data_IF_574485696026
#
_entry.id   IF_574485696026
#
_cell.length_a   1.000
_cell.length_b   1.000
_cell.length_c   1.000
_cell.angle_alpha   90.00
_cell.angle_beta   90.00
_cell.angle_gamma   90.00
#
_symmetry.space_group_name_H-M   'P 1'
#
loop_
_entity.id
_entity.type
_entity.pdbx_description
1 polymer ?
#
# COMPACT_ATOMS: atom_id res chain seq x y z
N UNK A 1 -5.20 0.20 -8.50
CA UNK A 1 -5.53 -0.86 -8.11
C UNK A 1 -4.65 -2.09 -7.84
N UNK A 2 -4.58 -2.58 -9.08
CA UNK A 2 -3.85 -3.82 -9.76
C UNK A 2 -2.65 -3.86 -9.31
N UNK A 3 -1.75 -2.82 -9.40
CA UNK A 3 -0.58 -3.03 -9.29
C UNK A 3 0.23 -3.20 -7.95
N UNK A 4 -0.39 -2.28 -7.36
CA UNK A 4 0.28 -2.13 -5.87
C UNK A 4 0.18 -3.56 -4.97
N UNK A 5 -1.50 -4.55 -5.36
CA UNK A 5 -2.05 -5.66 -4.99
C UNK A 5 -0.84 -6.64 -5.43
N UNK A 6 -0.48 -6.66 -6.61
CA UNK A 6 0.43 -7.90 -7.16
C UNK A 6 1.26 -7.99 -6.71
N UNK A 7 2.15 -6.40 -6.51
CA UNK A 7 3.44 -6.77 -5.84
C UNK A 7 3.11 -6.68 -4.48
N UNK A 8 2.74 -6.54 -3.86
CA UNK A 8 2.47 -7.16 -2.21
C UNK A 8 2.36 -8.54 -2.06
N UNK A 9 1.41 -8.89 -3.55
CA UNK A 9 0.98 -10.38 -3.01
C UNK A 9 1.99 -11.35 -3.30
N UNK A 10 2.79 -10.88 -4.50
CA UNK A 10 4.31 -11.22 -4.68
C UNK A 10 5.11 -11.28 -3.41
N UNK A 11 5.41 -10.46 -3.23
CA UNK A 11 5.90 -10.41 -1.65
C UNK A 11 5.35 -11.46 -0.69
N UNK A 12 4.54 -11.17 -0.54
CA UNK A 12 3.93 -12.11 0.66
C UNK A 12 4.10 -13.54 0.37
N UNK A 13 3.56 -14.27 -0.87
CA UNK A 13 3.90 -15.11 -1.11
C UNK A 13 5.50 -15.57 -1.31
N UNK A 14 6.08 -14.95 -1.61
CA UNK A 14 7.74 -15.17 -1.14
C UNK A 14 8.16 -15.41 0.28
N UNK A 15 7.26 -14.72 1.59
CA UNK A 15 7.90 -15.10 2.45
C UNK A 15 6.59 -16.62 2.88
N UNK A 16 5.31 -16.78 2.52
CA UNK A 16 4.64 -18.27 3.44
C UNK A 16 4.46 -18.78 2.16
N UNK A 17 5.41 -18.62 1.22
CA UNK A 17 4.77 -19.84 -0.03
C UNK A 17 3.49 -19.30 -1.15
N UNK A 18 3.27 -20.27 -1.80
CA UNK A 18 2.22 -20.00 -3.23
C UNK A 18 1.19 -20.14 -2.26
N UNK A 19 0.76 -20.96 -1.77
CA UNK A 19 -0.82 -21.21 -0.94
C UNK A 19 -1.00 -20.60 0.03
N UNK A 20 -0.51 -20.56 0.79
CA UNK A 20 -0.29 -19.56 2.16
C UNK A 20 -0.45 -18.39 2.17
N UNK A 21 0.63 -17.55 1.38
CA UNK A 21 1.06 -16.64 1.06
C UNK A 21 -0.45 -15.72 -0.08
N UNK A 22 -0.83 -17.04 -0.55
CA UNK A 22 -2.24 -16.32 -1.19
C UNK A 22 -3.54 -15.94 -0.10
N UNK A 23 -3.85 -17.01 0.51
CA UNK A 23 -5.07 -16.92 1.63
C UNK A 23 -4.34 -15.67 2.69
N UNK A 24 -3.38 -15.75 3.09
CA UNK A 24 -2.77 -14.15 3.79
C UNK A 24 -3.46 -13.16 2.84
N UNK A 25 -2.26 -12.94 1.69
CA UNK A 25 -2.38 -11.66 0.99
C UNK A 25 -4.08 -11.32 0.28
N UNK A 26 -4.91 -12.57 0.11
CA UNK A 26 -6.57 -11.94 0.26
C UNK A 26 -7.07 -11.19 0.99
N UNK A 27 -6.43 -11.27 2.29
CA UNK A 27 -7.08 -10.67 3.61
C UNK A 27 -6.53 -9.15 4.10
N UNK A 28 -5.49 -9.51 3.94
CA UNK A 28 -4.20 -8.45 4.49
C UNK A 28 -4.19 -7.27 4.10
N UNK A 29 -3.66 -7.87 2.03
CA UNK A 29 -3.92 -6.74 1.32
C UNK A 29 -5.32 -5.63 1.77
N UNK A 30 -6.39 -6.21 0.81
CA UNK A 30 -7.52 -5.53 1.60
C UNK A 30 -7.48 -4.93 2.57
N UNK A 31 -7.47 -5.24 3.49
CA UNK A 31 -7.53 -4.31 5.16
C UNK A 31 -6.36 -3.38 5.18
N UNK A 32 -4.90 -3.20 4.98
CA UNK A 32 -4.45 -1.87 4.67
C UNK A 32 -4.51 -1.13 3.98
N UNK A 33 -5.01 -1.74 2.36
CA UNK A 33 -5.05 -0.44 1.69
C UNK A 33 -6.62 0.39 2.24
N UNK A 34 -7.43 -0.30 2.61
CA UNK A 34 -8.90 0.33 2.88
C UNK A 34 -8.38 1.35 4.06
N UNK A 35 -7.74 0.53 4.96
CA UNK A 35 -7.28 1.75 6.32
C UNK A 35 -6.12 2.72 5.73
N UNK A 36 -5.30 2.79 5.05
CA UNK A 36 -4.51 3.17 4.49
C UNK A 36 -5.66 4.68 3.54
N UNK A 37 -6.24 4.15 2.78
CA UNK A 37 -6.97 5.03 2.56
C UNK A 37 -7.79 5.92 3.34
N UNK A 38 -8.18 5.44 4.32
CA UNK A 38 -9.15 6.28 5.46
C UNK A 38 -8.22 7.19 5.93
N UNK A 39 -6.92 6.62 6.26
CA UNK A 39 -5.40 7.79 6.69
C UNK A 39 -5.59 8.97 5.46
N UNK A 40 -5.16 8.65 4.47
CA UNK A 40 -4.99 9.85 3.27
C UNK A 40 -6.71 10.40 3.23
N UNK A 41 -7.53 9.79 3.27
CA UNK A 41 -8.90 10.54 3.01
C UNK A 41 -9.34 11.96 4.25
N UNK A 42 -8.30 11.21 5.62
CA UNK A 42 -8.76 11.85 6.55
C UNK A 42 -7.19 13.01 7.14
N UNK A 43 -6.24 12.66 6.35
CA UNK A 43 -4.71 13.99 6.37
C UNK A 43 -5.29 15.06 6.35
N UNK A 44 -5.19 16.44 6.96
CA UNK A 44 -5.17 17.74 6.80
C UNK A 44 -3.77 18.11 5.70
N UNK A 45 -4.88 18.69 4.37
CA UNK A 45 -3.96 18.95 3.24
C UNK A 45 -3.74 17.83 1.88
N UNK A 46 -2.69 18.51 1.61
CA UNK A 46 -2.32 17.64 -0.16
C UNK A 46 -0.92 17.16 0.32
N UNK A 47 -0.51 17.15 1.52
CA UNK A 47 1.01 16.42 1.85
C UNK A 47 0.69 15.46 1.37
N UNK A 48 1.89 14.83 1.40
CA UNK A 48 2.42 13.11 1.67
C UNK A 48 1.98 12.84 3.18
N UNK A 49 1.46 11.43 3.14
CA UNK A 49 0.92 10.92 4.48
C UNK A 49 1.63 9.37 4.27
N UNK A 50 2.48 8.72 5.51
CA UNK A 50 2.58 7.42 5.57
C UNK A 50 2.47 6.94 6.96
N UNK A 51 2.27 5.24 6.69
CA UNK A 51 1.66 4.48 7.37
C UNK A 51 2.20 3.25 7.19
N UNK A 52 2.35 2.48 8.75
CA UNK A 52 3.69 1.36 8.71
C UNK A 52 2.09 0.54 9.49
N UNK A 53 2.21 -1.15 8.37
CA UNK A 53 1.41 -2.10 8.71
C UNK A 53 2.48 -3.09 9.27
N UNK A 54 2.49 -3.97 10.23
CA UNK A 54 3.14 -5.27 10.60
C UNK A 54 1.85 -6.16 11.59
N UNK A 55 2.86 -7.51 10.47
CA UNK A 55 1.85 -8.38 11.07
C UNK A 55 2.36 -8.89 12.30
N UNK A 56 1.36 -9.65 12.98
CA UNK A 56 1.47 -9.79 14.77
C UNK A 56 3.06 -11.39 14.60
N UNK A 57 3.00 -11.57 13.27
CA UNK A 57 4.23 -12.69 13.54
C UNK A 57 5.84 -11.95 13.05
N UNK A 58 5.68 -10.52 13.09
CA UNK A 58 6.46 -9.78 12.60
C UNK A 58 7.13 -10.23 11.41
N UNK A 59 6.92 -11.03 10.19
CA UNK A 59 7.28 -11.41 8.97
C UNK A 59 7.26 -10.36 8.07
N UNK A 60 5.84 -9.50 8.29
CA UNK A 60 5.80 -8.46 7.06
C UNK A 60 5.60 -6.72 8.06
N UNK A 61 6.23 -6.31 7.45
CA UNK A 61 6.33 -4.81 7.42
C UNK A 61 5.93 -4.05 6.21
N UNK A 62 5.42 -3.40 6.74
CA UNK A 62 4.61 -2.47 5.32
C UNK A 62 4.38 -1.00 5.63
N UNK A 63 5.36 -0.04 4.79
CA UNK A 63 5.00 1.08 4.97
C UNK A 63 4.03 1.76 3.65
N UNK A 64 3.36 2.15 3.24
CA UNK A 64 2.66 2.87 2.42
C UNK A 64 2.45 4.34 2.49
N UNK A 65 2.86 5.15 1.70
CA UNK A 65 3.00 6.50 1.27
C UNK A 65 2.13 7.07 -0.10
N UNK A 66 1.10 7.61 0.32
CA UNK A 66 0.31 8.88 -0.51
C UNK A 66 -0.21 9.83 0.04
N UNK A 67 -0.59 10.50 -1.15
CA UNK A 67 -1.36 12.21 -0.89
C UNK A 67 -2.82 12.11 -1.51
N UNK A 68 -3.57 13.22 -1.17
CA UNK A 68 -4.57 13.46 -2.15
C UNK A 68 -4.37 14.25 -3.28
N UNK A 69 -4.86 14.67 -4.13
CA UNK A 69 -4.53 15.56 -5.25
C UNK A 69 -5.70 16.36 -5.79
N UNK A 70 -5.84 16.80 -6.01
CA UNK A 70 -7.46 17.62 -6.61
C UNK A 70 -7.57 17.32 -7.44
N UNK A 71 -8.24 16.71 -8.39
CA UNK A 71 -8.91 16.81 -10.03
C UNK A 71 -9.76 17.63 -10.06
N UNK A 72 -10.42 16.91 -11.93
CA UNK A 72 -11.36 18.32 -12.16
C UNK A 72 -12.50 17.18 -11.49
N UNK A 73 -12.53 16.03 -10.82
CA UNK A 73 -14.13 15.59 -10.15
C UNK A 73 -13.79 15.16 -8.81
N UNK A 74 -12.94 16.28 -8.53
CA UNK A 74 -13.34 16.49 -6.72
C UNK A 74 -11.66 15.48 -6.04
N UNK A 75 -11.41 15.70 -4.86
CA UNK A 75 -10.26 15.10 -4.41
C UNK A 75 -10.28 13.48 -4.72
N UNK A 76 -9.06 13.50 -4.67
CA UNK A 76 -8.82 11.77 -4.86
C UNK A 76 -7.29 11.24 -4.31
N UNK A 77 -7.38 10.06 -3.77
CA UNK A 77 -6.49 9.59 -2.94
C UNK A 77 -5.38 8.69 -3.73
N UNK A 78 -4.20 8.75 -3.56
CA UNK A 78 -3.48 7.54 -4.21
C UNK A 78 -2.63 7.97 -3.16
N UNK A 79 -1.70 5.96 -3.16
CA UNK A 79 -0.40 5.57 -3.23
C UNK A 79 1.07 6.00 -3.90
N UNK A 80 1.71 7.20 -3.42
CA UNK A 80 2.67 7.48 -4.04
C UNK A 80 3.95 6.77 -3.78
N UNK A 81 4.17 5.82 -3.31
CA UNK A 81 5.22 4.50 -2.87
C UNK A 81 4.89 3.61 -1.35
N UNK A 82 5.36 2.65 -1.70
CA UNK A 82 5.53 1.40 -0.48
C UNK A 82 6.30 1.20 -0.37
N UNK A 83 6.70 0.36 0.74
CA UNK A 83 8.02 -0.11 1.46
C UNK A 83 7.40 -1.68 1.64
N UNK A 84 7.86 -2.79 1.20
CA UNK A 84 7.59 -3.86 1.95
C UNK A 84 9.13 -4.40 2.42
N UNK A 85 8.79 -4.96 4.07
CA UNK A 85 10.52 -5.40 4.51
C UNK A 85 11.69 -4.01 4.53
N UNK A 86 11.76 -3.75 4.04
CA UNK A 86 12.83 -2.32 3.96
C UNK A 86 12.58 -2.14 2.25
N UNK A 87 12.67 -2.62 1.62
CA UNK A 87 12.41 -2.54 0.36
C UNK A 87 11.57 -2.10 -0.69
N UNK A 88 11.67 -1.42 -1.38
CA UNK A 88 10.75 -0.04 -2.04
C UNK A 88 10.35 -0.93 -3.12
N UNK A 89 8.80 -1.30 -3.02
CA UNK A 89 8.49 -1.46 -4.15
C UNK A 89 8.29 -1.60 -5.38
N UNK A 90 8.22 -0.23 -5.80
CA UNK A 90 8.51 0.36 -6.95
C UNK A 90 9.57 1.16 -7.43
N UNK A 91 10.05 0.53 -8.43
CA UNK A 91 11.78 0.78 -9.00
C UNK A 91 12.12 2.40 -9.81
N UNK A 92 11.07 3.00 -9.59
CA UNK A 92 11.14 4.25 -10.02
C UNK A 92 11.39 5.82 -9.26
N UNK A 93 11.79 6.90 -9.50
CA UNK A 93 12.25 7.51 -8.80
C UNK A 93 10.95 8.61 -9.07
N UNK A 94 9.78 8.18 -10.50
CA UNK A 94 8.58 8.68 -10.61
C UNK A 94 7.21 8.40 -9.83
N UNK A 95 7.29 9.60 -8.69
CA UNK A 95 5.86 8.77 -8.01
C UNK A 95 4.76 7.98 -8.71
N UNK A 96 4.38 7.27 -8.04
CA UNK A 96 3.48 5.84 -8.82
C UNK A 96 1.98 6.81 -8.20
N UNK A 97 1.40 6.99 -9.26
CA UNK A 97 -0.49 7.76 -8.71
C UNK A 97 -1.00 6.32 -9.00
N UNK A 98 -1.13 5.47 -7.61
CA UNK A 98 -1.63 4.02 -7.69
C UNK A 98 -3.24 4.78 -6.91
N UNK A 99 -4.27 4.61 -7.66
CA UNK A 99 -5.55 4.98 -7.18
C UNK A 99 -5.97 4.16 -5.67
N UNK A 100 -6.39 4.37 -4.86
CA UNK A 100 -7.11 3.86 -4.14
C UNK A 100 -8.62 3.36 -4.21
#
# INVERSE_FOLDING_TARGET
MDELRTKLLHEIMGIYGPNQGQSIGAVIIPAFVSDFKSVVEKSDGLGEVSEEYMTEDKRIHLVLYGRKSLGKKGMSSYVTNARFNGKNLFDSLEEQHIAL
#
